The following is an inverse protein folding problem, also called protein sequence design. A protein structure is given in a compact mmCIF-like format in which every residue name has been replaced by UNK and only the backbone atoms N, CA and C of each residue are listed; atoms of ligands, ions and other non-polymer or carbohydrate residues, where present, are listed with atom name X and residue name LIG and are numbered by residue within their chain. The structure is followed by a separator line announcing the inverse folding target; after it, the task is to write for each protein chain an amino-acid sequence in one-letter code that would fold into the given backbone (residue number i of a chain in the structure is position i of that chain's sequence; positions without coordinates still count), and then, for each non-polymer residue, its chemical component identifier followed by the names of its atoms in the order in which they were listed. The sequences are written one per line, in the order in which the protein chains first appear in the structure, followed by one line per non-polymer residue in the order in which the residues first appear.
data_IF_415337667909
#
_entry.id   IF_415337667909
#
_cell.length_a   1.000
_cell.length_b   1.000
_cell.length_c   1.000
_cell.angle_alpha   90.00
_cell.angle_beta   90.00
_cell.angle_gamma   90.00
#
_symmetry.space_group_name_H-M   'P 1'
#
loop_
_entity.id
_entity.type
_entity.pdbx_description
1 polymer ?
#
# COMPACT_ATOMS: atom_id res chain seq x y z
N UNK A 1 7.74 37.93 -51.80
CA UNK A 1 7.97 37.06 -50.95
C UNK A 1 6.49 36.29 -50.19
N UNK A 2 5.84 36.17 -50.53
CA UNK A 2 4.05 35.92 -49.90
C UNK A 2 3.92 35.10 -48.70
N UNK A 3 2.86 36.26 -48.33
CA UNK A 3 2.19 35.85 -47.01
C UNK A 3 1.24 34.61 -46.84
N UNK A 4 0.94 33.84 -47.84
CA UNK A 4 0.88 32.34 -47.57
C UNK A 4 1.80 31.55 -47.44
N UNK A 5 3.21 31.79 -47.44
CA UNK A 5 4.03 30.69 -47.16
C UNK A 5 4.60 30.87 -45.61
N UNK A 6 4.81 31.81 -45.13
CA UNK A 6 4.47 32.10 -43.67
C UNK A 6 3.42 31.69 -42.96
N UNK A 7 1.91 31.87 -43.43
CA UNK A 7 0.78 31.09 -42.64
C UNK A 7 0.89 29.58 -42.95
N UNK A 8 1.43 29.39 -44.16
CA UNK A 8 1.47 27.46 -44.04
C UNK A 8 2.64 26.52 -43.05
N UNK A 9 3.78 27.70 -43.24
CA UNK A 9 4.90 27.23 -41.92
C UNK A 9 4.21 27.74 -40.85
N UNK A 10 3.67 28.52 -40.62
CA UNK A 10 2.93 28.76 -38.83
C UNK A 10 1.87 27.14 -38.68
N UNK A 11 1.12 27.34 -39.90
CA UNK A 11 0.03 26.14 -39.63
C UNK A 11 0.57 24.96 -38.96
N UNK A 12 1.81 24.22 -40.20
CA UNK A 12 2.42 23.08 -39.52
C UNK A 12 3.07 23.35 -37.98
N UNK A 13 3.85 24.03 -37.69
CA UNK A 13 4.24 23.92 -36.38
C UNK A 13 3.35 24.50 -35.87
N UNK A 14 1.79 24.90 -35.62
CA UNK A 14 1.00 24.90 -34.54
C UNK A 14 0.60 23.43 -34.72
N UNK A 15 0.14 22.38 -35.56
CA UNK A 15 0.21 21.03 -35.97
C UNK A 15 0.76 19.92 -35.17
N UNK A 16 2.53 19.82 -35.38
CA UNK A 16 3.61 19.65 -34.41
C UNK A 16 3.13 19.95 -32.81
N UNK A 17 2.89 21.20 -32.50
CA UNK A 17 2.57 21.61 -31.21
C UNK A 17 1.81 20.76 -30.27
N UNK A 18 0.15 20.55 -31.36
CA UNK A 18 -0.50 20.43 -30.91
C UNK A 18 -0.67 18.89 -30.84
N UNK A 19 -0.04 18.13 -31.47
CA UNK A 19 0.73 16.44 -31.64
C UNK A 19 1.83 16.59 -30.62
N UNK A 20 2.13 17.18 -30.21
CA UNK A 20 3.05 17.15 -28.77
C UNK A 20 2.42 17.35 -27.54
N UNK A 21 1.85 18.13 -27.18
CA UNK A 21 0.95 18.51 -26.69
C UNK A 21 -0.58 17.32 -26.03
N UNK A 22 -0.91 16.47 -26.98
CA UNK A 22 -1.68 15.72 -27.01
C UNK A 22 -1.12 14.49 -26.64
N UNK A 23 0.47 14.21 -26.83
CA UNK A 23 1.21 13.26 -26.24
C UNK A 23 1.46 13.36 -24.94
N UNK A 24 1.68 14.45 -24.44
CA UNK A 24 1.94 14.55 -23.30
C UNK A 24 0.46 14.57 -22.05
N UNK A 25 -0.27 15.04 -22.93
CA UNK A 25 -1.23 14.34 -22.19
C UNK A 25 -1.58 13.34 -21.81
N UNK A 26 -1.61 12.19 -22.47
CA UNK A 26 -1.17 10.85 -22.71
C UNK A 26 -0.80 10.32 -21.67
N UNK A 27 0.69 10.80 -21.47
CA UNK A 27 1.79 10.09 -20.94
C UNK A 27 0.95 10.53 -19.25
N UNK A 28 0.57 11.59 -19.26
CA UNK A 28 0.34 12.52 -17.87
C UNK A 28 -1.42 11.50 -17.39
N UNK A 29 -1.71 11.18 -17.97
CA UNK A 29 -3.51 10.72 -18.08
C UNK A 29 -2.59 8.84 -17.54
N UNK A 30 -1.43 7.95 -18.66
CA UNK A 30 -0.46 7.17 -17.82
C UNK A 30 -0.33 7.24 -16.31
N UNK A 31 0.48 8.52 -15.92
CA UNK A 31 1.07 8.57 -14.63
C UNK A 31 0.63 8.52 -13.66
N UNK A 32 -1.05 9.38 -13.93
CA UNK A 32 -2.13 9.29 -13.01
C UNK A 32 -2.43 8.09 -12.99
N UNK A 33 -2.45 7.12 -13.51
CA UNK A 33 -3.19 5.65 -13.58
C UNK A 33 -1.81 4.89 -12.26
N UNK A 34 -0.30 5.47 -12.82
CA UNK A 34 0.10 4.28 -12.69
C UNK A 34 0.51 4.64 -10.88
N UNK A 35 0.29 6.32 -10.69
CA UNK A 35 0.30 6.65 -8.93
C UNK A 35 -0.97 5.75 -8.47
N UNK A 36 -2.35 5.99 -8.80
CA UNK A 36 -2.91 5.57 -7.91
C UNK A 36 -2.68 3.86 -7.82
N UNK A 37 -2.49 3.36 -9.06
CA UNK A 37 -2.27 1.93 -8.69
C UNK A 37 -1.15 1.30 -8.02
N UNK A 38 -0.01 2.43 -7.56
CA UNK A 38 0.94 1.98 -6.76
C UNK A 38 0.71 2.26 -4.96
N UNK A 39 -0.40 3.13 -5.20
CA UNK A 39 -1.02 3.95 -4.12
C UNK A 39 -2.06 2.87 -3.43
N UNK A 40 -2.80 2.26 -4.22
CA UNK A 40 -3.84 0.94 -3.70
C UNK A 40 -2.85 -0.20 -3.39
N UNK A 41 -1.45 -0.43 -3.74
CA UNK A 41 -0.95 -1.25 -3.61
C UNK A 41 -0.38 -1.06 -2.30
N UNK A 42 0.19 -0.01 -2.21
CA UNK A 42 0.77 0.33 -0.96
C UNK A 42 0.04 0.58 0.38
N UNK A 43 -1.18 0.80 -0.12
CA UNK A 43 -2.32 0.95 0.87
C UNK A 43 -2.64 -0.56 1.28
N UNK A 44 -2.42 -1.43 -0.02
CA UNK A 44 -3.02 -3.25 0.45
C UNK A 44 -1.94 -3.52 1.23
N UNK A 45 -0.60 -3.07 0.85
CA UNK A 45 0.43 -3.46 1.96
C UNK A 45 0.26 -3.12 3.55
N UNK A 46 -0.14 -1.66 3.72
CA UNK A 46 -0.86 -1.11 4.80
C UNK A 46 -1.97 -1.68 5.35
N UNK A 47 -2.66 -2.93 4.80
CA UNK A 47 -3.91 -3.54 5.31
C UNK A 47 -3.83 -4.79 6.49
N UNK A 48 -3.07 -3.57 7.33
CA UNK A 48 -3.49 -4.12 8.68
C UNK A 48 -3.91 -2.84 9.72
N UNK A 49 -5.16 -2.58 8.97
CA UNK A 49 -5.76 -1.11 9.08
C UNK A 49 -7.30 -1.34 10.06
N UNK A 50 -6.77 -1.65 11.41
CA UNK A 50 -7.60 -1.58 12.48
C UNK A 50 -6.82 -2.88 13.54
N UNK A 51 -6.06 -2.26 14.19
CA UNK A 51 -5.53 -2.60 15.30
C UNK A 51 -6.67 -2.71 16.81
N UNK A 52 -7.58 -2.83 16.36
CA UNK A 52 -8.50 -3.22 17.74
C UNK A 52 -8.13 -4.43 18.20
N UNK A 53 -8.24 -3.60 19.58
CA UNK A 53 -7.62 -4.93 20.58
C UNK A 53 -7.69 -6.56 20.14
N UNK A 54 -6.75 -6.73 19.87
CA UNK A 54 -7.21 -8.65 19.47
C UNK A 54 -7.78 -9.12 17.89
N UNK A 55 -7.78 -8.30 17.05
CA UNK A 55 -8.05 -8.32 15.92
C UNK A 55 -7.34 -7.60 14.82
N UNK A 56 -6.74 -8.56 13.22
CA UNK A 56 -6.41 -8.58 12.24
C UNK A 56 -7.64 -8.61 11.27
N UNK A 57 -7.44 -7.41 10.42
CA UNK A 57 -8.21 -7.83 9.21
C UNK A 57 -6.94 -7.53 7.69
N UNK A 58 -7.21 -8.81 6.87
CA UNK A 58 -6.71 -8.62 6.10
C UNK A 58 -7.90 -8.61 4.95
N UNK A 59 -7.65 -7.52 3.95
CA UNK A 59 -7.54 -7.22 2.99
C UNK A 59 -7.40 -7.90 1.66
N UNK A 60 -7.48 -8.77 0.51
CA UNK A 60 -7.61 -8.83 -0.87
C UNK A 60 -8.12 -8.45 -2.03
N UNK A 61 -7.30 -7.53 -2.54
CA UNK A 61 -7.71 -6.50 -3.44
C UNK A 61 -8.01 -7.53 -4.22
N UNK A 62 -7.92 -8.89 -4.98
CA UNK A 62 -8.31 -9.23 -5.88
C UNK A 62 -9.57 -10.38 -5.99
N UNK A 63 -10.44 -10.09 -4.93
CA UNK A 63 -11.89 -10.28 -4.57
C UNK A 63 -12.60 -9.22 -4.09
N UNK A 64 -13.24 -8.86 -5.27
CA UNK A 64 -14.35 -8.03 -5.27
C UNK A 64 -15.59 -8.51 -4.58
N UNK A 65 -16.08 -8.14 -3.28
CA UNK A 65 -16.47 -8.54 -2.66
C UNK A 65 -16.83 -9.29 -1.29
N UNK A 66 -17.89 -9.72 -0.34
CA UNK A 66 -17.68 -9.77 0.94
C UNK A 66 -16.57 -11.18 1.51
N UNK A 67 -16.12 -11.59 0.46
CA UNK A 67 -14.68 -12.39 0.56
C UNK A 67 -13.71 -12.33 0.31
N UNK A 68 -13.17 -10.80 -0.28
CA UNK A 68 -12.10 -9.94 -0.20
C UNK A 68 -11.44 -10.01 1.15
N UNK A 69 -12.37 -9.89 2.25
CA UNK A 69 -11.93 -9.63 3.56
C UNK A 69 -12.07 -10.34 4.30
N UNK A 70 -10.94 -10.99 5.40
CA UNK A 70 -10.75 -11.94 5.88
C UNK A 70 -10.56 -10.89 8.03
N UNK A 71 -11.10 -11.62 8.48
CA UNK A 71 -10.89 -11.10 9.85
C UNK A 71 -10.30 -12.14 10.66
N UNK A 72 -9.53 -12.31 11.68
CA UNK A 72 -8.76 -12.82 12.27
C UNK A 72 -8.75 -12.59 13.95
N UNK A 73 -8.96 -13.43 14.74
CA UNK A 73 -8.96 -12.97 16.35
C UNK A 73 -7.81 -13.60 16.98
N UNK A 74 -7.31 -12.84 17.92
CA UNK A 74 -5.76 -13.16 18.58
C UNK A 74 -6.22 -12.53 19.72
N UNK A 75 -5.47 -12.97 21.11
CA UNK A 75 -5.55 -12.65 22.58
C UNK A 75 -4.85 -11.07 22.46
N UNK A 76 -3.71 -10.53 21.86
CA UNK A 76 -2.91 -9.58 21.72
C UNK A 76 -2.34 -9.29 20.04
N UNK A 77 -2.95 -8.37 19.69
CA UNK A 77 -2.07 -8.20 18.18
C UNK A 77 -0.95 -6.96 17.87
N UNK A 78 0.29 -6.92 17.99
CA UNK A 78 1.04 -6.06 17.55
C UNK A 78 1.23 -5.68 16.23
N UNK A 79 1.22 -3.64 15.90
CA UNK A 79 1.59 -3.26 14.90
C UNK A 79 2.61 -3.19 14.19
N UNK A 80 2.93 -2.97 12.90
CA UNK A 80 4.30 -2.93 12.70
C UNK A 80 5.12 -2.02 12.81
N UNK A 81 4.54 -1.10 14.01
CA UNK A 81 5.60 -0.04 14.17
C UNK A 81 5.39 -0.55 15.47
N UNK A 82 5.28 -1.86 16.45
CA UNK A 82 5.13 -1.82 17.82
C UNK A 82 7.15 -2.26 18.18
N UNK A 83 6.96 -1.82 19.21
CA UNK A 83 8.67 -1.61 19.70
C UNK A 83 9.18 -3.30 20.47
N UNK A 84 10.52 -3.99 20.44
CA UNK A 84 10.30 -4.66 21.25
C UNK A 84 9.93 -5.06 22.87
N UNK A 85 10.24 -3.88 23.51
CA UNK A 85 9.66 -3.28 24.51
C UNK A 85 8.30 -3.79 24.77
N UNK A 86 7.53 -3.27 23.77
CA UNK A 86 5.73 -3.55 23.86
C UNK A 86 5.60 -4.70 23.78
N UNK A 87 6.14 -5.90 23.20
CA UNK A 87 5.94 -7.12 23.08
C UNK A 87 6.37 -7.79 24.36
N UNK A 88 7.54 -6.91 24.80
CA UNK A 88 8.16 -7.57 26.18
C UNK A 88 6.98 -7.66 27.33
N UNK A 89 6.72 -6.65 27.76
CA UNK A 89 5.90 -6.19 29.06
C UNK A 89 4.36 -7.37 28.78
N UNK A 90 4.01 -7.64 27.68
CA UNK A 90 2.66 -8.55 27.64
C UNK A 90 3.15 -9.81 27.73
N UNK A 91 4.35 -10.37 27.40
CA UNK A 91 4.69 -12.00 27.55
C UNK A 91 6.28 -11.85 28.90
N UNK A 92 6.30 -10.91 29.49
CA UNK A 92 7.01 -10.73 30.95
C UNK A 92 6.44 -11.77 31.63
N UNK A 93 4.62 -11.67 32.08
CA UNK A 93 4.56 -12.90 33.06
C UNK A 93 4.64 -13.92 32.97
N UNK A 94 4.68 -14.76 31.29
CA UNK A 94 5.11 -16.24 30.63
C UNK A 94 6.46 -16.15 31.38
N UNK A 95 7.04 -15.35 30.51
CA UNK A 95 9.05 -15.59 31.27
C UNK A 95 9.13 -15.99 32.24
N UNK A 96 8.19 -14.87 33.44
CA UNK A 96 8.39 -15.04 34.97
C UNK A 96 8.10 -16.49 35.66
N UNK A 97 6.53 -16.96 34.45
CA UNK A 97 6.07 -18.73 34.92
C UNK A 97 7.03 -19.48 34.74
N UNK A 98 8.12 -19.34 33.51
CA UNK A 98 9.33 -20.36 33.56
C UNK A 98 10.27 -20.42 34.25
N UNK A 99 10.41 -19.00 35.07
CA UNK A 99 11.18 -18.94 35.81
C UNK A 99 11.02 -19.64 37.27
N UNK A 100 9.60 -19.48 37.50
CA UNK A 100 8.77 -20.22 38.65
C UNK A 100 8.80 -21.69 38.03
N UNK A 101 9.41 -22.23 37.43
CA UNK A 101 9.31 -24.00 36.86
C UNK A 101 8.33 -24.38 36.35
N UNK A 102 7.48 -23.53 35.33
CA UNK A 102 6.40 -24.04 34.29
C UNK A 102 6.86 -24.01 33.61
N UNK A 103 6.48 -25.18 32.53
CA UNK A 103 6.58 -25.42 31.23
C UNK A 103 5.65 -23.95 30.06
N UNK A 104 6.83 -23.70 29.62
CA UNK A 104 6.33 -22.19 28.83
C UNK A 104 7.12 -22.20 27.34
N UNK A 105 6.25 -22.07 25.96
CA UNK A 105 6.83 -22.40 24.95
C UNK A 105 6.40 -21.21 23.70
N UNK A 106 7.74 -20.82 23.36
CA UNK A 106 7.30 -19.67 22.14
C UNK A 106 7.84 -20.52 20.83
N UNK A 107 6.80 -20.22 19.98
CA UNK A 107 6.73 -20.24 18.77
C UNK A 107 7.04 -19.01 18.01
N UNK A 108 8.21 -18.40 17.37
CA UNK A 108 8.75 -17.90 16.13
C UNK A 108 8.26 -18.21 15.02
N UNK A 109 7.39 -17.67 14.36
CA UNK A 109 7.57 -17.83 12.62
C UNK A 109 8.41 -16.60 11.89
N UNK A 110 9.46 -17.07 11.26
CA UNK A 110 10.46 -15.87 10.50
C UNK A 110 10.07 -16.46 8.82
N UNK A 111 9.92 -15.67 8.30
CA UNK A 111 8.93 -15.29 6.92
C UNK A 111 10.25 -16.05 6.01
#
# INVERSE_FOLDING_TARGET
MTYEEEVSNLTRHLSGLTDAASGYNKVLEENRKLYNLVQDLKDSVKSVDHLDDGSITVITPSKNGKDGRKSFNFNKVFGLSAAQEEVFEDIQPLVRSGLDGYNVSYLLMVK
#
